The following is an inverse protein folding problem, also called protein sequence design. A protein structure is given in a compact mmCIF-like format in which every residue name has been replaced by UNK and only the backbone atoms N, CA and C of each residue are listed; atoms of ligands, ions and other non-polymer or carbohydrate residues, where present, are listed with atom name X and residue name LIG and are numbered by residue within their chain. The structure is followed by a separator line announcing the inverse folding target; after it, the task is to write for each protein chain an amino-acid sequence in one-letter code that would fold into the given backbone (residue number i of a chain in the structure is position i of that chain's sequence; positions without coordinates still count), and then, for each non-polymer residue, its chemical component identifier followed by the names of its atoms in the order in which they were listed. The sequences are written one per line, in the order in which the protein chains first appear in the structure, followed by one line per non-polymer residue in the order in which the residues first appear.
data_IF_352901917289
#
_entry.id   IF_352901917289
#
_cell.length_a   1.000
_cell.length_b   1.000
_cell.length_c   1.000
_cell.angle_alpha   90.00
_cell.angle_beta   90.00
_cell.angle_gamma   90.00
#
_symmetry.space_group_name_H-M   'P 1'
#
loop_
_entity.id
_entity.type
_entity.pdbx_description
1 polymer ?
#
# COMPACT_ATOMS: atom_id res chain seq x y z
N UNK A 1 28.83 7.27 15.98
CA UNK A 1 30.00 6.04 14.85
C UNK A 1 28.15 5.35 14.18
N UNK A 2 28.47 4.95 13.14
CA UNK A 2 27.69 4.07 12.46
C UNK A 2 27.33 2.58 12.61
N UNK A 3 26.14 2.37 12.73
CA UNK A 3 25.88 0.68 13.02
C UNK A 3 26.59 0.12 12.40
N UNK A 4 27.31 0.16 11.32
CA UNK A 4 28.08 -0.63 10.23
C UNK A 4 29.32 -0.37 10.82
N UNK A 5 30.56 0.76 11.13
CA UNK A 5 31.66 0.85 11.81
C UNK A 5 31.76 -0.11 13.15
N UNK A 6 30.49 0.01 13.85
CA UNK A 6 30.60 -0.31 15.38
C UNK A 6 30.39 -2.19 15.02
N UNK A 7 29.62 -2.61 14.15
CA UNK A 7 29.77 -4.08 14.17
C UNK A 7 30.76 -4.41 12.76
N UNK A 8 31.72 -3.49 11.93
CA UNK A 8 33.08 -3.82 11.89
C UNK A 8 34.18 -4.37 12.50
N UNK A 9 34.22 -3.15 13.53
CA UNK A 9 35.32 -3.14 14.32
C UNK A 9 35.13 -4.29 15.87
N UNK A 10 33.92 -4.70 16.36
CA UNK A 10 33.04 -5.57 16.69
C UNK A 10 34.22 -6.93 16.13
N UNK A 11 33.55 -7.21 15.04
CA UNK A 11 33.97 -8.76 14.24
C UNK A 11 35.75 -8.44 14.09
N UNK A 12 36.37 -7.37 13.98
CA UNK A 12 37.90 -7.19 13.88
C UNK A 12 38.13 -7.42 15.19
N UNK A 13 37.71 -7.53 15.92
CA UNK A 13 38.16 -7.98 17.47
C UNK A 13 37.88 -9.06 17.66
N UNK A 14 36.75 -9.58 17.82
CA UNK A 14 36.53 -11.09 17.76
C UNK A 14 37.01 -11.96 17.14
N UNK A 15 37.21 -11.71 15.81
CA UNK A 15 38.03 -12.85 14.83
C UNK A 15 39.29 -12.58 15.06
N UNK A 16 40.24 -11.97 15.84
CA UNK A 16 41.64 -11.24 16.24
C UNK A 16 42.61 -11.16 14.61
N UNK A 17 41.24 -10.06 13.89
CA UNK A 17 41.58 -9.54 11.85
C UNK A 17 42.77 -8.62 12.13
N UNK A 18 43.86 -9.41 11.58
CA UNK A 18 44.89 -7.95 11.44
C UNK A 18 44.54 -7.28 10.15
N UNK A 19 43.88 -5.68 10.85
CA UNK A 19 43.76 -4.63 9.71
C UNK A 19 44.74 -4.51 8.14
N UNK A 20 46.20 -4.59 8.56
CA UNK A 20 47.01 -4.73 7.62
C UNK A 20 47.00 -5.70 6.69
N UNK A 21 46.57 -6.69 7.10
CA UNK A 21 46.35 -7.56 5.89
C UNK A 21 44.91 -7.67 4.98
N UNK A 22 44.31 -7.24 5.83
CA UNK A 22 43.04 -6.86 5.50
C UNK A 22 42.82 -5.76 4.22
N UNK A 23 43.53 -4.56 4.48
CA UNK A 23 43.68 -4.04 4.05
C UNK A 23 44.00 -4.37 2.40
N UNK A 24 45.24 -5.27 2.28
CA UNK A 24 46.23 -5.32 1.16
C UNK A 24 45.12 -6.46 0.67
N UNK A 25 44.05 -7.46 1.23
CA UNK A 25 43.54 -8.28 0.24
C UNK A 25 42.13 -7.16 -0.20
N UNK A 26 41.55 -6.81 0.76
CA UNK A 26 40.69 -5.37 -0.02
C UNK A 26 40.97 -4.55 -1.21
N UNK A 27 42.26 -3.93 -1.31
CA UNK A 27 42.86 -3.52 -2.66
C UNK A 27 42.27 -2.19 -2.19
N UNK A 28 42.38 -1.41 -1.01
CA UNK A 28 41.80 0.14 -0.59
C UNK A 28 43.18 0.19 0.35
N UNK A 29 43.42 1.59 0.59
CA UNK A 29 44.71 2.35 1.36
C UNK A 29 43.92 2.39 3.10
N UNK A 30 45.06 2.22 2.96
CA UNK A 30 45.40 2.21 5.09
C UNK A 30 44.31 3.11 5.47
N UNK A 31 44.15 4.27 5.00
CA UNK A 31 43.59 5.45 5.86
C UNK A 31 42.02 5.62 5.46
N UNK A 32 41.67 5.14 4.22
CA UNK A 32 40.63 4.66 3.75
C UNK A 32 40.31 3.49 4.93
N UNK A 33 40.62 2.76 5.16
CA UNK A 33 39.99 1.30 5.59
C UNK A 33 40.03 2.03 7.43
N UNK A 34 41.22 3.00 7.78
CA UNK A 34 40.69 3.43 9.34
C UNK A 34 39.67 4.15 9.47
N UNK A 35 39.14 5.25 8.16
CA UNK A 35 38.22 5.82 8.24
C UNK A 35 36.59 5.17 8.09
N UNK A 36 36.71 4.07 7.85
CA UNK A 36 35.87 3.11 7.07
C UNK A 36 35.25 2.60 8.79
N UNK A 37 36.33 1.38 9.70
CA UNK A 37 36.80 1.44 11.12
C UNK A 37 35.98 2.69 11.52
N UNK A 38 36.62 3.93 11.58
CA UNK A 38 36.06 4.85 12.78
C UNK A 38 34.80 5.85 12.43
N UNK A 39 34.10 4.69 11.60
CA UNK A 39 32.59 5.84 11.17
C UNK A 39 32.87 6.94 10.13
N UNK A 40 33.57 7.38 10.33
CA UNK A 40 34.14 8.67 9.05
C UNK A 40 33.81 8.36 7.57
N UNK A 41 33.76 7.18 7.27
CA UNK A 41 33.46 6.79 5.37
C UNK A 41 32.94 5.83 5.43
N UNK A 42 31.94 5.07 4.37
CA UNK A 42 31.37 3.93 3.97
C UNK A 42 32.20 3.15 3.23
N UNK A 43 32.63 2.10 3.41
CA UNK A 43 33.19 0.93 1.71
C UNK A 43 32.71 1.84 0.81
N UNK A 44 33.07 1.87 -0.30
CA UNK A 44 33.18 3.04 -1.49
C UNK A 44 32.07 1.70 -2.38
N UNK A 45 32.32 0.64 -2.16
CA UNK A 45 31.65 -0.45 -3.23
C UNK A 45 31.05 -1.55 -2.25
N UNK A 46 30.13 -2.26 -2.95
CA UNK A 46 29.76 -3.50 -2.71
C UNK A 46 30.91 -4.53 -2.25
N UNK A 47 31.39 -4.32 -3.78
CA UNK A 47 32.83 -5.36 -3.89
C UNK A 47 33.55 -5.28 -2.73
N UNK A 48 34.26 -4.02 -2.15
CA UNK A 48 34.85 -3.98 -0.84
C UNK A 48 34.26 -4.49 0.21
N UNK A 49 32.71 -4.34 0.31
CA UNK A 49 32.43 -4.87 1.60
C UNK A 49 32.27 -6.24 1.72
N UNK A 50 32.05 -6.93 0.15
CA UNK A 50 31.91 -8.59 -0.03
C UNK A 50 33.41 -9.03 0.65
N UNK A 51 34.52 -8.24 -0.10
CA UNK A 51 35.99 -8.33 0.39
C UNK A 51 36.25 -8.30 2.03
N UNK A 52 35.94 -7.35 2.21
CA UNK A 52 35.37 -7.08 3.77
C UNK A 52 35.03 -9.08 4.39
N UNK A 53 34.16 -9.51 4.16
CA UNK A 53 33.27 -10.17 4.65
C UNK A 53 33.47 -11.52 4.82
N UNK A 54 34.11 -11.78 2.86
CA UNK A 54 35.52 -12.82 2.47
C UNK A 54 36.33 -12.97 3.53
N UNK A 55 37.45 -11.95 3.59
CA UNK A 55 38.36 -12.01 4.49
C UNK A 55 38.14 -12.12 6.00
N UNK A 56 37.01 -11.51 6.50
CA UNK A 56 36.93 -12.10 8.32
C UNK A 56 36.30 -13.64 8.21
N UNK A 57 36.21 -14.64 7.16
CA UNK A 57 35.52 -15.23 7.03
C UNK A 57 33.77 -15.55 8.07
N UNK A 58 33.07 -14.47 7.47
CA UNK A 58 31.83 -14.25 8.19
C UNK A 58 30.59 -15.49 7.84
N UNK A 59 30.33 -15.98 9.18
CA UNK A 59 29.08 -16.49 8.93
C UNK A 59 27.98 -16.26 7.81
N UNK A 60 26.76 -16.84 7.50
CA UNK A 60 25.97 -16.42 6.84
C UNK A 60 25.07 -15.46 6.99
N UNK A 61 24.75 -15.81 8.94
CA UNK A 61 23.99 -14.87 9.71
C UNK A 61 24.77 -13.72 10.15
N UNK A 62 26.32 -13.72 10.23
CA UNK A 62 27.31 -12.50 9.92
C UNK A 62 27.19 -11.84 9.16
N UNK A 63 27.50 -12.43 8.03
CA UNK A 63 27.21 -11.85 6.57
C UNK A 63 26.03 -10.83 6.30
N UNK A 64 24.95 -11.48 6.80
CA UNK A 64 23.62 -10.85 6.63
C UNK A 64 23.29 -9.60 7.30
N UNK A 65 23.62 -9.51 8.92
CA UNK A 65 24.24 -8.62 10.10
C UNK A 65 24.78 -7.83 8.97
N UNK A 66 25.85 -7.94 8.26
CA UNK A 66 26.89 -7.07 8.23
C UNK A 66 26.54 -6.06 6.56
N UNK A 67 25.79 -7.12 6.09
CA UNK A 67 25.09 -6.31 4.60
C UNK A 67 23.91 -4.99 5.00
N UNK A 68 22.86 -5.83 5.99
CA UNK A 68 21.90 -4.91 6.89
C UNK A 68 22.46 -3.90 7.38
N UNK A 69 23.79 -3.71 7.52
CA UNK A 69 24.50 -2.39 8.59
C UNK A 69 25.32 -1.51 7.57
N UNK A 70 25.88 -2.02 6.48
CA UNK A 70 26.01 -1.81 5.42
C UNK A 70 25.04 -0.53 4.64
N UNK A 71 23.80 -1.73 3.91
CA UNK A 71 23.48 -0.74 3.78
C UNK A 71 22.03 0.59 3.85
N UNK A 72 22.17 0.44 5.84
CA UNK A 72 21.66 1.55 6.74
C UNK A 72 22.89 2.33 6.42
N UNK A 73 23.68 2.24 6.29
CA UNK A 73 24.78 2.93 6.49
C UNK A 73 25.00 3.92 5.18
N UNK A 74 24.44 3.42 3.98
CA UNK A 74 24.48 4.06 2.70
C UNK A 74 23.35 4.90 2.53
N UNK A 75 21.95 4.34 3.06
CA UNK A 75 21.07 4.94 2.81
C UNK A 75 20.02 5.76 3.95
N UNK A 76 20.78 5.84 5.29
CA UNK A 76 20.12 5.64 6.08
C UNK A 76 19.02 4.59 6.67
N UNK A 77 18.50 4.89 8.52
CA UNK A 77 17.92 3.92 8.79
C UNK A 77 16.80 3.92 8.27
N UNK A 78 16.30 4.94 8.33
CA UNK A 78 14.71 5.22 7.95
C UNK A 78 14.37 4.77 6.27
N UNK A 79 15.37 5.37 5.64
CA UNK A 79 14.88 4.58 3.96
C UNK A 79 15.08 3.18 4.16
N UNK A 80 15.50 2.73 4.56
CA UNK A 80 16.21 1.54 5.00
C UNK A 80 14.94 0.68 5.17
N UNK A 81 14.23 1.07 6.38
CA UNK A 81 13.05 0.67 7.05
C UNK A 81 11.89 0.29 6.25
N UNK A 82 11.85 2.17 5.41
CA UNK A 82 10.69 2.46 4.59
C UNK A 82 10.53 1.58 3.14
N UNK A 83 11.96 1.11 2.50
CA UNK A 83 12.33 0.39 1.42
C UNK A 83 11.48 -1.69 2.33
N UNK A 84 12.09 -1.86 3.12
CA UNK A 84 12.01 -3.51 3.62
C UNK A 84 10.12 -3.05 3.71
N UNK A 85 9.84 -2.19 4.03
CA UNK A 85 7.72 -2.26 4.40
C UNK A 85 7.58 -2.30 3.21
N UNK A 86 7.94 -1.46 2.29
CA UNK A 86 7.49 -1.54 0.67
C UNK A 86 7.83 -2.93 -0.20
N UNK A 87 8.56 -3.64 0.72
CA UNK A 87 9.40 -4.82 -0.23
C UNK A 87 8.17 -5.73 0.26
N UNK A 88 8.00 -5.88 1.48
CA UNK A 88 7.22 -6.74 2.43
C UNK A 88 5.41 -6.81 1.76
N UNK A 89 5.08 -5.52 1.57
CA UNK A 89 4.08 -5.16 0.93
C UNK A 89 3.60 -5.85 -0.49
N UNK A 90 4.69 -5.82 -1.40
CA UNK A 90 4.69 -6.30 -2.48
C UNK A 90 4.64 -7.61 -2.53
N UNK A 91 5.87 -8.02 -1.78
CA UNK A 91 6.05 -9.93 -1.79
C UNK A 91 4.54 -10.34 -0.82
N UNK A 92 3.51 -9.44 -0.29
CA UNK A 92 2.30 -10.31 0.43
C UNK A 92 1.16 -10.06 -0.40
N UNK A 93 1.46 -8.98 -1.52
CA UNK A 93 0.56 -8.46 -2.70
C UNK A 93 -0.54 -9.80 -2.79
N UNK A 94 0.32 -11.17 -3.33
CA UNK A 94 -0.37 -12.08 -3.94
C UNK A 94 -1.68 -13.04 -2.39
N UNK A 95 -0.86 -12.70 -1.52
CA UNK A 95 -1.41 -13.21 -0.28
C UNK A 95 -2.91 -12.22 0.27
N UNK A 96 -2.85 -11.35 -0.45
CA UNK A 96 -3.62 -9.90 -0.28
C UNK A 96 -5.20 -10.36 -1.06
N UNK A 97 -4.63 -10.83 -2.31
CA UNK A 97 -5.21 -11.37 -3.53
C UNK A 97 -5.98 -12.81 -2.72
N UNK A 98 -5.25 -13.59 -2.05
CA UNK A 98 -6.07 -14.70 -1.59
C UNK A 98 -6.66 -14.45 -0.41
N UNK A 99 -7.92 -13.29 -0.16
CA UNK A 99 -8.89 -12.97 0.77
C UNK A 99 -8.96 -14.57 1.28
N UNK A 100 -8.83 -15.25 2.21
CA UNK A 100 -9.01 -16.22 3.31
C UNK A 100 -10.79 -16.20 3.21
N UNK A 101 -11.62 -16.57 2.71
CA UNK A 101 -12.57 -17.16 3.43
C UNK A 101 -12.44 -18.18 4.44
N UNK A 102 -11.65 -17.16 5.29
CA UNK A 102 -11.59 -18.09 6.92
C UNK A 102 -13.01 -17.49 7.24
N UNK A 103 -13.87 -18.71 7.18
CA UNK A 103 -14.79 -18.63 8.23
C UNK A 103 -14.18 -18.54 9.64
N UNK A 104 -13.46 -17.76 10.03
CA UNK A 104 -13.38 -17.01 11.03
C UNK A 104 -14.62 -16.24 11.67
N UNK A 105 -15.77 -17.38 11.94
CA UNK A 105 -16.02 -17.12 12.74
C UNK A 105 -16.01 -16.29 13.58
N UNK A 106 -16.35 -14.98 13.44
CA UNK A 106 -16.87 -13.83 14.63
C UNK A 106 -17.49 -14.58 14.75
N UNK A 107 -18.05 -15.49 16.31
CA UNK A 107 -18.96 -15.95 16.85
C UNK A 107 -19.89 -15.23 16.49
N UNK A 108 -20.88 -15.09 15.57
CA UNK A 108 -22.12 -14.74 15.69
C UNK A 108 -22.31 -15.84 16.72
N UNK A 109 -22.15 -14.33 17.81
CA UNK A 109 -23.63 -15.11 19.11
C UNK A 109 -24.68 -15.49 18.40
N UNK A 110 -25.04 -16.25 18.97
CA UNK A 110 -26.35 -16.70 17.48
C UNK A 110 -26.92 -15.25 16.90
N UNK A 111 -27.14 -15.28 15.48
CA UNK A 111 -27.11 -13.80 15.05
C UNK A 111 -28.88 -13.93 15.62
N UNK A 112 -29.36 -12.19 16.05
CA UNK A 112 -30.35 -12.08 16.87
C UNK A 112 -31.46 -12.70 16.42
N UNK A 113 -31.78 -13.48 17.00
CA UNK A 113 -33.18 -14.28 15.81
C UNK A 113 -34.36 -12.63 15.59
N UNK A 114 -34.08 -11.75 15.53
CA UNK A 114 -35.15 -10.62 15.31
C UNK A 114 -33.93 -9.64 14.68
N UNK A 115 -34.30 -9.03 13.63
CA UNK A 115 -33.67 -7.38 13.60
C UNK A 115 -34.12 -6.65 14.71
N UNK A 116 -32.74 -6.07 15.32
CA UNK A 116 -32.98 -5.29 16.52
C UNK A 116 -32.82 -4.01 16.05
N UNK A 117 -34.27 -3.48 16.16
CA UNK A 117 -34.83 -2.19 15.41
C UNK A 117 -33.97 -0.87 16.08
N UNK A 118 -33.22 0.14 15.54
CA UNK A 118 -32.68 0.93 15.93
C UNK A 118 -33.23 1.61 16.35
N UNK A 119 -33.41 2.34 18.08
CA UNK A 119 -34.00 3.09 18.46
C UNK A 119 -34.63 4.44 17.78
N UNK A 120 -35.82 4.66 18.31
CA UNK A 120 -36.78 5.80 17.32
C UNK A 120 -36.59 7.02 17.69
N UNK A 121 -35.10 7.84 17.60
CA UNK A 121 -34.65 8.76 17.93
C UNK A 121 -33.77 9.71 16.76
N UNK A 122 -33.94 10.72 16.76
CA UNK A 122 -33.67 11.52 15.06
C UNK A 122 -31.78 11.60 15.51
N UNK A 123 -31.47 11.23 16.63
CA UNK A 123 -29.44 11.14 16.92
C UNK A 123 -29.58 10.31 18.51
N UNK A 124 -28.31 9.05 17.82
CA UNK A 124 -28.21 8.41 19.44
C UNK A 124 -26.50 8.10 19.38
N UNK A 125 -26.22 9.28 20.67
CA UNK A 125 -24.78 8.95 21.31
C UNK A 125 -24.46 7.85 21.90
N UNK A 126 -23.12 7.61 21.93
CA UNK A 126 -22.68 5.92 22.27
C UNK A 126 -21.53 6.60 23.10
N UNK A 127 -20.94 5.37 23.61
CA UNK A 127 -19.83 5.44 24.51
C UNK A 127 -18.84 4.25 24.57
N UNK A 128 -18.95 3.40 23.51
CA UNK A 128 -18.38 1.88 23.98
C UNK A 128 -18.14 1.69 22.47
N UNK A 129 -16.74 0.48 22.08
CA UNK A 129 -16.69 0.30 20.97
C UNK A 129 -17.89 -1.09 20.59
N UNK A 130 -18.39 -1.64 21.32
CA UNK A 130 -19.42 -2.59 21.24
C UNK A 130 -20.73 -1.92 20.94
N UNK A 131 -20.87 -0.85 21.46
CA UNK A 131 -22.23 -0.17 20.36
C UNK A 131 -21.76 0.32 19.06
N UNK A 132 -20.51 1.02 18.77
CA UNK A 132 -19.74 1.26 17.33
C UNK A 132 -20.14 0.43 16.67
N UNK A 133 -19.77 -1.08 16.86
CA UNK A 133 -19.78 -2.42 16.39
C UNK A 133 -21.11 -2.80 16.07
N UNK A 134 -21.81 -2.57 16.82
CA UNK A 134 -23.34 -2.41 16.73
C UNK A 134 -24.45 -1.51 15.93
N UNK A 135 -24.02 -0.28 15.67
CA UNK A 135 -24.67 0.99 15.14
C UNK A 135 -23.85 0.63 13.55
N UNK A 136 -22.78 0.33 13.93
CA UNK A 136 -21.95 0.35 11.84
C UNK A 136 -22.38 -0.75 11.58
N UNK A 137 -22.42 -1.88 11.73
CA UNK A 137 -23.17 -3.35 11.65
C UNK A 137 -24.71 -2.80 10.99
N UNK A 138 -25.52 -2.65 11.91
CA UNK A 138 -26.73 -2.18 11.73
C UNK A 138 -27.19 -1.40 10.65
N UNK A 139 -26.23 -0.20 10.36
CA UNK A 139 -26.50 0.62 9.19
C UNK A 139 -26.39 0.39 7.72
N UNK A 140 -24.91 -0.38 7.71
CA UNK A 140 -24.59 -1.36 6.67
C UNK A 140 -25.27 -2.35 6.33
N UNK A 141 -25.73 -3.34 7.35
CA UNK A 141 -26.90 -4.37 6.73
C UNK A 141 -28.09 -3.77 5.99
N UNK A 142 -28.66 -2.31 6.36
CA UNK A 142 -29.75 -1.78 6.13
C UNK A 142 -29.51 -1.37 5.10
N UNK A 143 -28.04 -0.53 4.67
CA UNK A 143 -27.89 -0.07 2.98
C UNK A 143 -28.21 -0.99 2.20
N UNK A 144 -27.06 -2.54 2.69
CA UNK A 144 -27.04 -3.34 1.74
C UNK A 144 -28.48 -3.82 1.14
N UNK A 145 -29.66 -3.81 1.74
CA UNK A 145 -31.04 -3.92 1.51
C UNK A 145 -31.37 -2.99 0.00
N UNK A 146 -31.16 -1.44 0.20
CA UNK A 146 -31.39 -0.37 -0.62
C UNK A 146 -30.74 -0.98 -1.82
N UNK A 147 -31.50 -0.68 -3.11
CA UNK A 147 -31.00 -0.66 -4.35
C UNK A 147 -30.33 0.35 -4.84
N UNK A 148 -29.09 0.13 -5.54
CA UNK A 148 -27.83 0.91 -5.48
C UNK A 148 -27.15 1.69 -4.21
N UNK A 149 -27.62 0.94 -3.40
CA UNK A 149 -26.91 1.81 -1.85
C UNK A 149 -25.30 2.33 -1.96
N UNK A 150 -25.63 3.63 -1.01
CA UNK A 150 -23.89 4.10 -0.99
C UNK A 150 -23.74 4.20 0.07
N UNK A 151 -22.52 4.13 0.21
CA UNK A 151 -21.46 3.70 1.59
C UNK A 151 -20.48 5.18 1.47
N UNK A 152 -20.31 6.26 2.06
CA UNK A 152 -19.84 7.40 2.67
C UNK A 152 -18.48 6.74 4.05
N UNK A 153 -17.27 6.60 3.74
CA UNK A 153 -16.00 7.13 4.45
C UNK A 153 -15.38 8.11 4.59
N UNK A 154 -15.37 8.76 5.64
CA UNK A 154 -14.23 9.36 6.04
C UNK A 154 -13.83 8.77 7.41
N UNK A 155 -12.57 8.41 6.95
CA UNK A 155 -11.93 7.93 8.56
C UNK A 155 -10.30 7.15 7.78
N UNK A 156 -9.21 6.44 8.98
CA UNK A 156 -8.29 5.89 8.42
C UNK A 156 -8.79 4.36 8.76
N UNK A 157 -8.19 3.79 7.83
CA UNK A 157 -8.02 2.54 7.91
C UNK A 157 -7.65 1.42 8.50
N UNK A 158 -7.37 1.96 9.84
CA UNK A 158 -7.39 1.44 11.35
C UNK A 158 -8.34 0.82 11.65
N UNK A 159 -9.41 1.03 11.69
CA UNK A 159 -10.34 0.26 12.17
C UNK A 159 -10.70 -1.48 11.61
N UNK A 160 -10.03 -2.05 12.24
CA UNK A 160 -9.93 -3.16 12.13
C UNK A 160 -11.82 -4.15 11.45
N UNK A 161 -12.27 -3.66 12.58
CA UNK A 161 -13.23 -4.34 12.42
C UNK A 161 -14.35 -3.90 11.47
N UNK A 162 -14.12 -2.63 10.74
CA UNK A 162 -15.14 -2.32 9.70
C UNK A 162 -14.75 -2.84 8.49
N UNK A 163 -13.13 -2.71 7.82
CA UNK A 163 -12.48 -3.14 6.86
C UNK A 163 -12.86 -4.54 6.99
N UNK A 164 -12.39 -5.13 7.86
CA UNK A 164 -12.66 -6.58 8.10
C UNK A 164 -14.17 -7.02 7.71
N UNK A 165 -15.15 -6.67 8.52
CA UNK A 165 -16.45 -6.61 8.11
C UNK A 165 -16.92 -6.55 6.54
N UNK A 166 -16.06 -5.23 5.96
CA UNK A 166 -16.44 -4.89 5.02
C UNK A 166 -15.96 -6.09 3.44
N UNK A 167 -14.91 -6.75 4.04
CA UNK A 167 -14.27 -7.08 3.49
C UNK A 167 -15.13 -8.89 2.90
N UNK A 168 -15.94 -9.31 4.16
CA UNK A 168 -16.37 -10.47 4.33
C UNK A 168 -18.09 -10.13 3.98
N UNK A 169 -18.67 -9.58 3.69
CA UNK A 169 -19.53 -9.11 2.91
C UNK A 169 -19.45 -9.51 1.31
N UNK A 170 -20.91 -10.32 1.13
CA UNK A 170 -20.88 -10.68 -0.26
C UNK A 170 -21.78 -9.63 -1.16
N UNK A 171 -21.38 -8.32 -1.74
CA UNK A 171 -21.35 -7.34 -2.52
C UNK A 171 -22.13 -7.61 -3.23
N UNK A 172 -21.83 -8.80 -4.76
CA UNK A 172 -21.99 -8.88 -5.33
C UNK A 172 -23.63 -9.11 -6.13
N UNK A 173 -23.99 -9.02 -5.55
CA UNK A 173 -25.70 -8.68 -5.90
C UNK A 173 -26.70 -7.62 -5.47
N UNK A 174 -25.90 -6.15 -4.65
CA UNK A 174 -26.41 -4.96 -4.19
C UNK A 174 -26.46 -3.83 -5.32
N UNK A 175 -25.76 -3.77 -5.93
CA UNK A 175 -24.94 -2.45 -6.27
C UNK A 175 -24.58 -1.23 -5.92
N UNK A 176 -24.05 -1.99 -4.43
CA UNK A 176 -23.91 -1.24 -3.57
C UNK A 176 -22.21 -0.50 -4.05
N UNK A 177 -21.93 1.09 -3.78
CA UNK A 177 -21.19 1.37 -3.90
C UNK A 177 -20.41 2.09 -2.55
N UNK A 178 -19.13 2.20 -3.05
CA UNK A 178 -18.24 2.64 -0.95
C UNK A 178 -17.17 3.51 -1.82
N UNK A 179 -17.57 4.79 -1.43
CA UNK A 179 -16.86 6.25 -1.27
C UNK A 179 -15.84 6.37 -0.23
N UNK A 180 -14.53 6.57 -0.36
CA UNK A 180 -13.76 6.43 0.68
C UNK A 180 -12.45 7.53 0.64
N UNK A 181 -12.87 8.16 1.52
CA UNK A 181 -11.57 9.63 1.54
C UNK A 181 -10.91 9.30 2.57
N UNK A 182 -9.48 9.26 2.30
CA UNK A 182 -8.65 8.78 3.16
C UNK A 182 -7.29 9.80 3.28
N UNK A 183 -6.79 9.97 4.60
CA UNK A 183 -5.60 10.61 4.95
C UNK A 183 -4.36 10.45 4.60
N UNK A 184 -3.34 10.88 3.90
CA UNK A 184 -2.23 10.00 3.50
C UNK A 184 -1.48 10.82 4.45
N UNK A 185 -0.39 10.79 5.21
CA UNK A 185 0.67 11.00 6.01
C UNK A 185 1.58 11.63 5.07
N UNK A 186 2.09 12.96 5.31
CA UNK A 186 3.04 14.07 4.40
C UNK A 186 4.63 13.93 5.09
N UNK A 187 4.36 13.61 6.42
CA UNK A 187 5.32 14.23 7.58
C UNK A 187 6.25 12.56 8.20
N UNK A 188 7.29 13.44 7.78
CA UNK A 188 8.58 12.36 8.08
C UNK A 188 8.69 11.77 9.47
N UNK A 189 8.08 12.09 10.34
CA UNK A 189 8.82 12.36 11.53
C UNK A 189 7.33 11.42 13.04
N UNK A 190 6.16 10.72 12.32
CA UNK A 190 5.51 10.59 13.60
C UNK A 190 5.52 8.58 13.16
N UNK A 191 5.07 8.41 11.71
CA UNK A 191 4.92 7.12 11.09
C UNK A 191 5.42 7.11 9.78
N UNK A 192 6.66 6.30 9.78
CA UNK A 192 7.20 6.34 8.30
C UNK A 192 6.29 5.59 7.85
N UNK A 193 5.84 4.31 8.19
CA UNK A 193 4.46 2.99 7.49
C UNK A 193 3.69 3.21 7.37
N UNK A 194 2.63 4.38 7.68
CA UNK A 194 1.52 4.85 7.94
C UNK A 194 0.72 4.61 6.63
N UNK A 195 0.89 5.71 5.44
CA UNK A 195 0.48 5.26 3.70
C UNK A 195 0.79 4.10 3.78
N UNK A 196 1.98 3.18 4.09
CA UNK A 196 1.82 1.51 3.05
C UNK A 196 0.96 0.83 4.28
N UNK A 197 0.54 0.93 5.77
CA UNK A 197 -0.20 -0.06 6.47
C UNK A 197 -1.97 0.82 5.87
N UNK A 198 -2.00 1.98 5.42
CA UNK A 198 -3.06 2.20 5.20
C UNK A 198 -3.48 1.44 3.75
N UNK A 199 -2.74 1.24 2.64
CA UNK A 199 -2.80 0.38 1.29
C UNK A 199 -2.69 -0.76 1.59
N UNK A 200 -2.34 -1.44 2.82
CA UNK A 200 -2.60 -2.61 2.94
C UNK A 200 -3.55 -3.33 3.77
N UNK A 201 -4.40 -2.15 4.36
CA UNK A 201 -5.70 -2.80 5.19
C UNK A 201 -7.11 -2.46 3.89
N UNK A 202 -6.77 -1.48 2.99
CA UNK A 202 -8.03 -1.35 1.71
C UNK A 202 -7.78 -1.87 0.63
N UNK A 203 -6.17 -2.81 0.74
CA UNK A 203 -6.17 -3.16 -0.92
C UNK A 203 -7.02 -4.81 -0.85
N UNK A 204 -7.68 -5.48 0.12
CA UNK A 204 -8.65 -6.27 0.16
C UNK A 204 -9.83 -5.63 -0.41
N UNK A 205 -10.11 -4.69 0.26
CA UNK A 205 -11.74 -4.23 -0.13
C UNK A 205 -11.74 -4.07 -1.83
N UNK A 206 -10.39 -3.69 -2.34
CA UNK A 206 -10.84 -2.92 -4.06
C UNK A 206 -10.52 -4.40 -4.34
N UNK A 207 -9.68 -5.34 -4.03
CA UNK A 207 -9.71 -6.93 -5.29
C UNK A 207 -10.72 -7.43 -4.95
N UNK A 208 -11.92 -7.61 -4.18
CA UNK A 208 -12.99 -8.27 -4.06
C UNK A 208 -14.02 -7.83 -4.96
N UNK A 209 -13.93 -7.17 -6.48
CA UNK A 209 -14.90 -6.23 -6.93
C UNK A 209 -15.72 -5.84 -6.33
N UNK A 210 -15.79 -4.99 -5.53
CA UNK A 210 -16.93 -3.74 -4.85
C UNK A 210 -16.67 -2.67 -5.33
N UNK A 211 -17.63 -1.96 -6.05
CA UNK A 211 -17.45 -0.85 -6.33
C UNK A 211 -16.94 0.19 -5.60
N UNK A 212 -15.42 -0.12 -5.00
CA UNK A 212 -15.01 0.44 -3.45
C UNK A 212 -13.49 1.71 -4.60
N UNK A 213 -14.08 2.91 -4.51
CA UNK A 213 -13.49 4.50 -4.62
C UNK A 213 -12.76 5.03 -3.88
N UNK A 214 -11.53 4.97 -3.59
CA UNK A 214 -10.63 5.77 -2.90
C UNK A 214 -10.48 7.22 -3.38
N UNK A 215 -10.39 8.44 -2.00
CA UNK A 215 -9.76 9.41 -2.79
C UNK A 215 -9.13 9.88 -1.39
N UNK A 216 -7.94 10.86 -1.66
CA UNK A 216 -7.07 10.31 -0.72
C UNK A 216 -6.60 12.69 -1.26
N UNK A 217 -6.12 13.01 0.37
CA UNK A 217 -5.59 14.19 0.55
C UNK A 217 -4.37 13.78 1.24
N UNK A 218 -2.89 14.76 1.39
CA UNK A 218 -2.01 14.66 2.13
C UNK A 218 -2.59 15.76 3.14
N UNK A 219 -2.29 15.70 4.11
CA UNK A 219 -1.91 16.12 5.43
C UNK A 219 -1.07 15.81 7.44
N UNK A 220 -0.61 16.17 8.15
CA UNK A 220 -0.75 15.39 9.44
C UNK A 220 -1.45 14.35 9.95
N UNK A 221 -1.20 13.54 9.54
CA UNK A 221 -2.41 12.00 9.85
C UNK A 221 -2.72 12.26 11.57
N UNK A 222 -1.65 12.44 12.38
CA UNK A 222 -1.87 12.17 13.57
C UNK A 222 -2.40 13.76 14.40
N UNK A 223 -2.39 15.07 13.56
CA UNK A 223 -2.58 16.38 14.25
C UNK A 223 -4.04 16.46 13.47
N UNK A 224 -4.68 16.21 12.47
CA UNK A 224 -5.56 15.94 12.00
C UNK A 224 -6.86 14.79 12.84
N UNK A 225 -6.55 13.95 13.04
CA UNK A 225 -7.28 12.66 13.48
C UNK A 225 -7.19 12.30 14.45
N UNK A 226 -6.09 12.60 15.54
CA UNK A 226 -5.86 12.35 17.01
C UNK A 226 -5.52 13.74 17.76
N UNK A 227 -5.66 14.96 17.50
CA UNK A 227 -5.06 16.05 18.51
C UNK A 227 -6.56 16.87 18.21
N UNK A 228 -6.72 17.22 17.13
CA UNK A 228 -7.65 18.51 17.10
C UNK A 228 -9.16 18.33 16.98
N UNK A 229 -9.35 17.38 16.01
CA UNK A 229 -10.73 16.82 15.76
C UNK A 229 -11.33 16.14 16.87
N UNK A 230 -12.69 16.77 17.37
CA UNK A 230 -13.42 15.27 18.50
C UNK A 230 -13.95 14.65 17.73
N UNK A 231 -14.53 14.53 16.40
CA UNK A 231 -15.36 13.50 15.92
C UNK A 231 -14.72 13.86 13.99
N UNK A 232 -13.53 13.06 13.96
CA UNK A 232 -12.31 13.17 12.83
C UNK A 232 -13.15 12.29 11.76
N UNK A 233 -14.09 11.18 12.92
CA UNK A 233 -14.39 10.32 11.47
C UNK A 233 -15.93 9.73 11.24
N UNK A 234 -16.18 9.58 10.05
CA UNK A 234 -17.56 9.40 9.55
C UNK A 234 -17.67 8.38 8.62
N UNK A 235 -19.06 7.48 9.04
CA UNK A 235 -19.81 6.64 8.35
C UNK A 235 -21.08 7.35 7.62
N UNK A 236 -21.35 7.33 6.22
CA UNK A 236 -22.25 7.18 5.65
C UNK A 236 -23.26 6.27 4.79
N UNK A 237 -24.49 6.31 5.34
CA UNK A 237 -25.31 5.46 4.08
C UNK A 237 -26.39 6.40 3.84
N UNK A 238 -27.69 5.68 2.77
CA UNK A 238 -28.37 6.89 2.75
C UNK A 238 -29.51 7.08 3.24
N UNK A 239 -29.54 6.57 4.56
CA UNK A 239 -30.55 6.93 5.56
C UNK A 239 -29.79 7.17 7.26
N UNK A 240 -28.16 6.97 7.43
CA UNK A 240 -27.53 6.88 8.86
C UNK A 240 -26.47 7.79 8.43
N UNK A 241 -26.26 8.10 9.35
CA UNK A 241 -24.69 8.52 9.56
C UNK A 241 -24.45 8.41 10.86
N UNK A 242 -22.93 7.99 11.30
CA UNK A 242 -22.02 8.21 12.36
C UNK A 242 -21.10 9.09 12.07
N UNK A 243 -21.16 10.14 12.77
CA UNK A 243 -19.28 10.82 13.18
C UNK A 243 -18.97 10.31 14.81
N UNK A 244 -17.86 9.68 14.64
CA UNK A 244 -16.82 9.80 16.10
C UNK A 244 -15.78 10.02 16.38
N UNK A 245 -14.89 9.98 17.90
CA UNK A 245 -14.08 9.73 17.96
C UNK A 245 -13.03 9.12 17.11
N UNK A 246 -11.58 9.33 17.20
CA UNK A 246 -10.49 8.65 16.78
C UNK A 246 -10.44 7.19 16.82
N UNK A 247 -10.78 6.95 18.14
CA UNK A 247 -10.35 5.63 18.81
C UNK A 247 -12.29 5.01 18.76
N UNK A 248 -12.72 5.24 17.81
CA UNK A 248 -14.24 4.73 18.05
C UNK A 248 -14.90 4.65 18.87
N UNK A 249 -15.09 5.22 20.38
CA UNK A 249 -15.47 4.71 21.42
C UNK A 249 -17.01 5.61 21.76
N UNK A 250 -16.48 6.43 21.30
CA UNK A 250 -17.45 8.34 21.53
C UNK A 250 -18.02 8.39 20.13
N UNK A 251 -19.67 8.59 19.90
CA UNK A 251 -19.57 9.24 18.80
C UNK A 251 -21.42 9.54 19.03
N UNK A 252 -22.09 9.83 17.55
CA UNK A 252 -23.14 10.30 17.45
C UNK A 252 -23.94 9.53 16.32
N UNK A 253 -25.09 8.43 16.21
CA UNK A 253 -25.87 7.77 15.00
C UNK A 253 -26.36 9.17 14.65
N UNK A 254 -26.64 9.53 13.53
CA UNK A 254 -27.85 10.49 13.17
C UNK A 254 -28.88 9.56 12.01
N UNK A 255 -30.35 9.47 12.49
CA UNK A 255 -31.52 9.13 11.97
C UNK A 255 -31.99 10.63 10.84
N UNK A 256 -31.89 11.83 11.27
CA UNK A 256 -32.70 12.78 11.03
C UNK A 256 -32.21 12.65 9.57
N UNK A 257 -33.06 12.57 8.19
CA UNK A 257 -32.85 13.15 7.25
C UNK A 257 -32.16 14.19 6.60
N UNK A 258 -32.39 15.08 7.22
CA UNK A 258 -31.77 16.51 6.99
C UNK A 258 -30.01 16.56 7.56
N UNK A 259 -29.93 16.05 8.97
CA UNK A 259 -29.28 15.92 9.16
C UNK A 259 -27.87 15.39 8.67
N UNK A 260 -28.46 13.57 7.98
CA UNK A 260 -27.79 12.65 7.00
C UNK A 260 -27.36 13.40 5.83
N UNK A 261 -28.32 14.28 4.96
CA UNK A 261 -28.28 15.20 4.11
C UNK A 261 -26.99 16.33 3.74
N UNK A 262 -27.20 17.17 5.39
CA UNK A 262 -26.00 18.06 5.43
C UNK A 262 -24.95 16.83 5.39
N UNK A 263 -24.80 15.92 6.25
CA UNK A 263 -23.11 15.32 6.47
C UNK A 263 -22.40 14.83 5.25
N UNK A 264 -23.31 14.54 3.84
CA UNK A 264 -23.28 14.16 2.58
C UNK A 264 -22.82 15.28 1.56
N UNK A 265 -23.18 16.26 2.21
CA UNK A 265 -23.02 17.45 1.17
C UNK A 265 -21.48 18.07 1.74
N UNK A 266 -21.32 17.84 3.29
CA UNK A 266 -20.10 17.82 3.78
C UNK A 266 -18.73 17.15 2.87
N UNK A 267 -19.32 16.04 3.49
CA UNK A 267 -18.44 14.46 2.60
C UNK A 267 -18.28 15.05 0.97
N UNK A 268 -19.13 15.33 0.28
CA UNK A 268 -19.01 15.60 -1.07
C UNK A 268 -18.05 17.04 -1.23
N UNK A 269 -17.91 17.76 -0.58
CA UNK A 269 -17.47 18.82 -0.53
C UNK A 269 -15.68 18.96 -0.93
N UNK A 270 -15.40 17.56 0.55
CA UNK A 270 -14.55 17.31 1.09
C UNK A 270 -13.97 16.53 0.12
N UNK A 271 -14.23 15.19 -1.16
CA UNK A 271 -14.23 14.52 -1.66
C UNK A 271 -13.28 15.33 -3.02
N UNK A 272 -14.41 16.63 -3.53
CA UNK A 272 -14.20 17.81 -4.35
C UNK A 272 -12.15 18.33 -4.21
N UNK A 273 -12.38 18.09 -2.96
CA UNK A 273 -10.65 18.38 -3.22
C UNK A 273 -9.33 17.52 -2.87
N UNK A 274 -10.02 15.77 -2.95
CA UNK A 274 -9.27 15.29 -2.97
C UNK A 274 -8.89 14.49 -4.13
N UNK A 275 -7.72 14.02 -4.07
CA UNK A 275 -7.35 13.16 -5.49
C UNK A 275 -7.60 11.59 -5.62
N UNK A 276 -7.99 11.04 -6.67
CA UNK A 276 -8.12 9.62 -6.73
C UNK A 276 -7.21 8.88 -6.32
N UNK A 277 -7.26 7.75 -5.31
CA UNK A 277 -5.87 6.77 -5.06
C UNK A 277 -5.35 5.88 -6.47
N UNK A 278 -6.54 5.37 -6.77
CA UNK A 278 -6.56 4.23 -7.68
C UNK A 278 -7.15 5.11 -9.25
N UNK A 279 -6.80 4.59 -10.15
CA UNK A 279 -7.43 4.47 -11.29
C UNK A 279 -7.50 3.23 -12.39
N UNK A 280 -8.83 2.91 -12.21
CA UNK A 280 -9.06 1.64 -12.86
C UNK A 280 -9.40 1.85 -14.20
N UNK A 281 -7.71 1.41 -15.86
CA UNK A 281 -8.70 1.86 -16.60
C UNK A 281 -10.01 0.98 -17.23
N UNK A 282 -10.81 1.23 -18.41
CA UNK A 282 -12.17 0.19 -18.32
C UNK A 282 -11.96 0.08 -20.15
N UNK A 283 -10.28 0.30 -20.50
CA UNK A 283 -10.48 -0.03 -22.37
C UNK A 283 -8.81 0.14 -22.87
N UNK A 284 -9.15 -0.71 -23.30
CA UNK A 284 -6.84 -1.02 -24.02
C UNK A 284 -6.46 0.62 -23.90
N UNK A 285 -7.41 1.71 -24.03
CA UNK A 285 -6.77 2.80 -24.97
C UNK A 285 -6.67 3.37 -23.70
N UNK A 286 -7.73 3.47 -23.45
CA UNK A 286 -7.74 4.27 -21.13
C UNK A 286 -6.01 3.97 -20.61
N UNK A 287 -5.83 2.51 -21.13
CA UNK A 287 -4.93 1.67 -20.25
C UNK A 287 -3.55 2.78 -20.95
N UNK A 288 -3.54 2.50 -21.93
CA UNK A 288 -2.06 3.35 -23.27
C UNK A 288 -2.38 4.95 -22.74
N UNK A 289 -3.43 5.34 -22.64
CA UNK A 289 -3.25 6.76 -22.52
C UNK A 289 -2.74 7.15 -21.41
N UNK A 290 -3.20 6.35 -19.80
CA UNK A 290 -2.73 6.49 -18.50
C UNK A 290 -1.10 5.92 -18.55
N UNK A 291 -0.82 5.05 -19.05
CA UNK A 291 0.83 4.74 -19.51
C UNK A 291 1.75 5.65 -19.83
N UNK A 292 1.33 5.96 -20.96
CA UNK A 292 1.65 6.86 -21.94
C UNK A 292 2.01 8.24 -20.66
N UNK A 293 0.75 8.92 -20.49
CA UNK A 293 1.16 9.74 -19.37
C UNK A 293 1.79 10.29 -18.23
N UNK A 294 1.93 8.84 -17.63
CA UNK A 294 2.55 8.10 -16.17
C UNK A 294 4.25 8.34 -16.41
N UNK A 295 4.32 7.73 -17.51
CA UNK A 295 5.85 7.68 -18.42
C UNK A 295 6.26 8.67 -19.28
N UNK A 296 5.52 9.44 -19.56
CA UNK A 296 6.13 11.42 -20.33
C UNK A 296 6.17 12.13 -18.92
N UNK A 297 5.62 11.93 -17.59
CA UNK A 297 5.58 13.02 -16.28
C UNK A 297 6.43 12.59 -15.71
N UNK A 298 7.36 11.31 -15.54
CA UNK A 298 8.21 10.88 -14.48
C UNK A 298 9.55 10.64 -14.81
N UNK A 299 10.54 11.27 -13.82
CA UNK A 299 11.97 9.95 -14.04
C UNK A 299 12.34 8.91 -13.28
N UNK A 300 11.49 8.39 -12.76
CA UNK A 300 11.36 7.29 -11.84
C UNK A 300 9.92 6.27 -12.10
N UNK A 301 9.71 5.30 -12.32
CA UNK A 301 9.00 4.43 -12.94
C UNK A 301 8.55 2.56 -12.00
N UNK A 302 8.06 2.70 -11.18
CA UNK A 302 7.62 1.56 -10.64
C UNK A 302 6.34 0.35 -10.81
N UNK A 303 6.85 -0.78 -11.26
CA UNK A 303 6.04 -1.35 -12.09
C UNK A 303 5.74 -2.90 -11.51
N UNK A 304 4.21 -3.10 -11.01
CA UNK A 304 4.15 -4.11 -10.50
C UNK A 304 3.48 -5.32 -10.92
N UNK A 305 3.77 -6.34 -11.54
CA UNK A 305 2.72 -6.88 -12.42
C UNK A 305 2.85 -8.64 -11.85
N UNK A 306 1.72 -9.20 -11.51
CA UNK A 306 1.65 -10.14 -12.05
C UNK A 306 2.91 -11.48 -12.32
N UNK A 307 2.82 -10.71 -13.70
CA UNK A 307 3.99 -11.73 -14.69
C UNK A 307 4.62 -10.75 -15.40
N UNK A 308 5.80 -11.01 -15.65
CA UNK A 308 6.84 -10.19 -16.57
C UNK A 308 6.41 -9.99 -17.54
N UNK A 309 5.47 -8.20 -18.19
CA UNK A 309 5.64 -7.70 -19.22
C UNK A 309 6.43 -7.55 -20.01
N UNK A 310 6.42 -8.64 -20.90
CA UNK A 310 7.65 -8.67 -21.77
C UNK A 310 7.51 -7.80 -23.41
N UNK A 311 6.48 -7.02 -23.38
CA UNK A 311 5.25 -6.16 -24.51
C UNK A 311 6.52 -4.96 -24.80
N UNK A 312 6.98 -4.42 -23.99
CA UNK A 312 8.08 -3.41 -24.27
C UNK A 312 9.53 -3.77 -24.87
N UNK A 313 9.95 -4.86 -24.94
CA UNK A 313 11.36 -5.47 -25.29
C UNK A 313 10.88 -6.33 -26.43
N UNK A 314 9.46 -6.46 -27.21
CA UNK A 314 9.27 -6.93 -28.72
C UNK A 314 9.31 -6.14 -29.56
N UNK A 315 9.73 -6.88 -30.50
CA UNK A 315 10.16 -5.76 -32.12
C UNK A 315 8.42 -6.13 -32.62
N UNK A 316 8.66 -4.71 -33.61
CA UNK A 316 7.21 -4.09 -33.91
C UNK A 316 6.78 -5.32 -34.83
N UNK A 317 7.28 -6.30 -35.45
CA UNK A 317 6.84 -7.16 -36.54
C UNK A 317 6.00 -8.21 -35.86
N UNK A 318 6.48 -8.76 -34.53
CA UNK A 318 5.59 -9.62 -33.68
C UNK A 318 4.91 -9.51 -32.96
N UNK A 319 4.16 -7.93 -32.84
CA UNK A 319 2.51 -7.65 -32.01
C UNK A 319 1.67 -8.51 -33.46
N UNK A 320 2.02 -8.48 -34.45
CA UNK A 320 0.72 -8.86 -35.12
C UNK A 320 0.79 -10.52 -35.34
N UNK A 321 1.79 -11.33 -34.48
CA UNK A 321 1.58 -12.48 -34.54
C UNK A 321 0.84 -12.86 -33.22
N UNK A 322 0.80 -12.06 -31.95
CA UNK A 322 -0.06 -12.43 -30.61
C UNK A 322 -1.82 -11.74 -31.04
N UNK A 323 -1.65 -10.96 -31.91
CA UNK A 323 -3.54 -10.71 -32.24
C UNK A 323 -3.76 -11.55 -33.65
N UNK A 324 -4.39 -12.49 -32.83
CA UNK A 324 -5.93 -13.36 -33.73
C UNK A 324 -5.84 -12.48 -35.39
N UNK A 325 -6.12 -13.28 -36.35
CA UNK A 325 -6.75 -13.02 -37.61
C UNK A 325 -8.21 -13.11 -37.43
N UNK A 326 -9.13 -11.70 -37.50
CA UNK A 326 -10.61 -11.80 -37.15
C UNK A 326 -10.62 -11.61 -36.25
N UNK A 327 -9.73 -10.92 -34.70
CA UNK A 327 -10.61 -9.91 -34.01
C UNK A 327 -10.65 -9.01 -33.93
N UNK A 328 -11.57 -8.33 -33.42
CA UNK A 328 -12.50 -7.02 -33.15
C UNK A 328 -11.59 -6.33 -32.68
N UNK A 329 -11.34 -5.18 -33.75
CA UNK A 329 -10.65 -3.99 -33.75
C UNK A 329 -9.06 -4.32 -33.39
N UNK A 330 -8.29 -5.55 -34.20
CA UNK A 330 -6.83 -6.14 -34.42
C UNK A 330 -6.07 -5.11 -34.58
N UNK A 331 -6.65 -3.86 -35.61
CA UNK A 331 -5.42 -3.17 -36.20
C UNK A 331 -5.42 -1.78 -35.47
N UNK A 332 -6.34 -1.85 -34.58
CA UNK A 332 -5.87 -0.50 -33.23
C UNK A 332 -5.59 -1.10 -32.69
N UNK A 333 -5.64 -2.55 -31.80
CA UNK A 333 -4.98 -3.14 -30.88
C UNK A 333 -3.20 -3.21 -31.28
N UNK A 334 -3.05 -3.28 -32.53
CA UNK A 334 -1.46 -3.50 -32.95
C UNK A 334 -0.98 -2.31 -33.05
N UNK A 335 -1.90 -1.44 -33.42
CA UNK A 335 -1.09 -0.08 -33.64
C UNK A 335 -0.73 0.45 -32.22
N UNK A 336 -2.03 0.64 -31.39
CA UNK A 336 -1.19 1.00 -29.94
C UNK A 336 -0.19 -0.32 -29.38
N UNK A 337 -0.21 -1.51 -29.89
CA UNK A 337 1.06 -1.99 -28.67
C UNK A 337 2.37 -1.74 -29.35
N UNK A 338 2.58 -0.92 -31.10
CA UNK A 338 3.54 -0.14 -31.53
C UNK A 338 3.87 1.26 -30.94
N UNK A 339 2.94 1.67 -30.64
CA UNK A 339 3.36 2.94 -30.31
C UNK A 339 3.37 2.83 -28.63
N UNK A 340 3.01 2.20 -28.02
CA UNK A 340 3.64 1.57 -26.50
C UNK A 340 4.59 1.09 -26.64
N UNK A 341 5.56 0.48 -27.20
CA UNK A 341 6.79 -0.20 -27.69
C UNK A 341 7.94 0.78 -27.48
N UNK A 342 7.29 2.16 -29.03
CA UNK A 342 8.13 3.14 -29.01
C UNK A 342 8.51 3.85 -27.69
N UNK A 343 7.19 4.24 -27.19
CA UNK A 343 7.06 5.28 -26.20
C UNK A 343 7.61 4.26 -24.83
N UNK A 344 7.67 3.31 -24.40
CA UNK A 344 8.28 2.62 -23.48
C UNK A 344 9.81 2.59 -23.36
N UNK A 345 10.08 2.01 -25.11
CA UNK A 345 11.39 2.06 -25.48
C UNK A 345 12.15 3.67 -25.03
N UNK A 346 11.60 4.74 -25.20
CA UNK A 346 12.12 5.85 -24.86
C UNK A 346 12.63 6.22 -23.78
N UNK A 347 11.47 5.73 -22.59
CA UNK A 347 11.35 5.89 -21.21
C UNK A 347 12.36 5.25 -20.56
N UNK A 348 12.43 4.10 -20.91
CA UNK A 348 13.00 2.82 -20.40
C UNK A 348 14.98 3.66 -20.68
N UNK A 349 15.10 4.44 -21.52
CA UNK A 349 16.86 5.19 -22.03
C UNK A 349 16.34 6.23 -20.79
N UNK A 350 15.40 6.69 -20.55
CA UNK A 350 15.72 8.20 -20.03
C UNK A 350 14.94 7.98 -18.73
N UNK A 351 14.78 7.07 -18.22
CA UNK A 351 14.09 7.18 -16.79
C UNK A 351 14.89 6.31 -15.97
N UNK A 352 14.91 5.84 -15.03
CA UNK A 352 15.23 4.74 -13.89
C UNK A 352 13.97 3.78 -13.51
N UNK A 353 13.91 2.40 -14.37
CA UNK A 353 12.69 1.94 -14.37
C UNK A 353 13.06 0.48 -13.31
N UNK A 354 12.33 0.67 -12.83
CA UNK A 354 12.12 -0.89 -11.84
C UNK A 354 10.68 -1.69 -12.21
N UNK A 355 10.96 -2.92 -12.66
CA UNK A 355 9.88 -3.71 -12.70
C UNK A 355 9.84 -4.53 -11.16
N UNK A 356 9.32 -4.78 -10.97
CA UNK A 356 8.98 -5.96 -9.90
C UNK A 356 7.72 -6.94 -10.66
N UNK A 357 7.94 -8.41 -10.99
CA UNK A 357 6.96 -9.09 -11.21
C UNK A 357 6.70 -10.52 -9.55
N UNK A 358 5.60 -10.90 -9.79
CA UNK A 358 5.89 -12.35 -8.58
C UNK A 358 6.17 -13.63 -9.71
N UNK A 359 7.02 -14.19 -9.17
CA UNK A 359 7.56 -15.55 -9.48
C UNK A 359 6.42 -16.10 -8.80
N UNK A 360 5.74 -16.53 -9.00
CA UNK A 360 4.76 -18.05 -8.00
C UNK A 360 6.01 -18.80 -8.11
N UNK A 361 6.24 -19.54 -6.92
CA UNK A 361 6.81 -20.63 -7.18
C UNK A 361 5.67 -21.93 -7.31
N UNK A 362 5.93 -21.79 -8.51
CA UNK A 362 5.20 -23.17 -9.30
C UNK A 362 5.83 -24.66 -8.46
N UNK A 363 5.26 -25.61 -7.55
CA UNK A 363 5.62 -26.16 -6.85
C UNK A 363 6.29 -27.16 -8.51
N UNK A 364 7.34 -27.20 -8.92
CA UNK A 364 8.26 -28.28 -9.66
C UNK A 364 7.79 -29.64 -8.78
N UNK A 365 6.83 -30.27 -9.37
CA UNK A 365 6.73 -31.70 -9.32
C UNK A 365 7.38 -32.10 -10.29
#
# INVERSE_FOLDING_TARGET
MSDFSDLLSKYIQEKNIQVASMVKYCGIDRSAMYKIIKGKHHPPTVQIRDKMARFMHLTPEENRLFNRAYEISQIGKDTYFRRKEAEKFILNFPSALKVPVSANTFSTGSAPEKPISLPDSPCISFSRHELFHYYVQNILEAEMQTENGKIGLLLQPDCEFLFSYLTNLNFFSSGLSIEHILCMDYTEKTDTYCNIRNLSAILPLFMNGINYQVSFFYNDVHSHYRSLNVFPSMILTSKYAITCTSDYKNGILYQDPAAVSMLWELFSSYKEKCRPLFQIPHSIEEEGNMVTATTLSNSRLYYMEPEPCLIPFLEKDWMAHFVPEGFPGRDNIIAYMQAYVKNAGQVIRKSEFHFYFLLAESPLD
#
